data_IF_394069609250
#
_entry.id   IF_394069609250
#
_cell.length_a   1.000
_cell.length_b   1.000
_cell.length_c   1.000
_cell.angle_alpha   90.00
_cell.angle_beta   90.00
_cell.angle_gamma   90.00
#
_symmetry.space_group_name_H-M   'P 1'
#
loop_
_entity.id
_entity.type
_entity.pdbx_description
1 polymer ?
#
# COMPACT_ATOMS: atom_id res chain seq x y z
N UNK A 1 -6.32 3.90 -6.65
CA UNK A 1 -5.32 4.02 -6.15
C UNK A 1 -4.94 2.96 -5.00
N UNK A 2 -4.02 2.56 -4.97
CA UNK A 2 -3.83 1.84 -3.51
C UNK A 2 -2.95 2.39 -2.70
N UNK A 3 -2.86 2.92 -1.21
CA UNK A 3 -2.63 3.44 -0.25
C UNK A 3 -1.91 3.13 0.61
N UNK A 4 -0.96 2.29 0.97
CA UNK A 4 -0.21 1.81 2.21
C UNK A 4 0.72 2.41 3.21
N UNK A 5 -0.03 2.13 4.58
CA UNK A 5 0.95 2.45 5.53
C UNK A 5 1.29 1.39 6.73
N UNK A 6 2.62 2.45 7.27
CA UNK A 6 2.92 0.92 8.22
C UNK A 6 3.19 1.96 9.52
N UNK A 7 3.13 1.71 10.63
CA UNK A 7 3.65 1.86 12.26
C UNK A 7 4.23 1.04 12.88
N UNK A 8 4.44 1.47 14.30
CA UNK A 8 4.99 0.93 15.37
C UNK A 8 3.66 -0.27 15.75
N UNK A 9 2.29 -0.05 15.55
CA UNK A 9 1.35 -0.45 16.07
C UNK A 9 0.79 -1.38 14.68
N UNK A 10 0.35 -1.00 13.98
CA UNK A 10 -0.48 -1.59 12.77
C UNK A 10 -0.33 -1.39 11.12
N UNK A 11 -0.56 -1.91 10.30
CA UNK A 11 -0.48 -2.23 9.07
C UNK A 11 -1.89 -1.81 8.22
N UNK A 12 -1.39 -0.96 7.72
CA UNK A 12 -3.05 -0.71 6.72
C UNK A 12 -3.04 -0.64 5.33
N UNK A 13 -3.39 -1.05 4.93
CA UNK A 13 -3.70 -1.31 2.98
C UNK A 13 -4.85 -0.89 2.71
N UNK A 14 -4.77 0.22 1.66
CA UNK A 14 -6.45 0.86 0.87
C UNK A 14 -6.45 0.63 -0.57
N UNK A 15 -7.79 0.22 -0.88
CA UNK A 15 -7.70 0.72 -2.31
C UNK A 15 -9.14 1.63 -2.95
N UNK A 16 -8.65 2.64 -3.24
CA UNK A 16 -9.24 3.69 -3.75
C UNK A 16 -9.63 4.03 -5.14
N UNK A 17 -10.86 4.51 -5.59
CA UNK A 17 -10.86 4.94 -6.89
C UNK A 17 -11.22 6.16 -7.09
N UNK A 18 -10.45 7.18 -7.81
CA UNK A 18 -10.51 8.32 -8.40
C UNK A 18 -11.55 9.01 -9.45
N UNK A 19 -12.52 9.49 -8.96
CA UNK A 19 -13.52 9.40 -10.35
C UNK A 19 -12.89 10.61 -10.87
N UNK A 20 -13.97 11.04 -12.40
CA UNK A 20 -13.41 11.82 -13.25
C UNK A 20 -13.90 13.16 -12.88
N UNK A 21 -14.73 13.55 -11.87
CA UNK A 21 -15.18 14.41 -11.13
C UNK A 21 -13.93 14.93 -10.06
N UNK A 22 -13.13 14.14 -9.91
CA UNK A 22 -11.92 14.14 -8.87
C UNK A 22 -12.11 13.59 -7.57
N UNK A 23 -13.23 13.35 -7.40
CA UNK A 23 -13.94 12.07 -5.68
C UNK A 23 -13.02 11.09 -5.57
N UNK A 24 -12.20 11.06 -4.68
CA UNK A 24 -12.04 9.80 -4.20
C UNK A 24 -12.90 8.67 -3.38
N UNK A 25 -12.93 7.64 -3.80
CA UNK A 25 -13.55 6.62 -2.92
C UNK A 25 -12.98 5.38 -2.28
N UNK A 26 -13.28 5.17 -1.39
CA UNK A 26 -12.73 3.93 -0.50
C UNK A 26 -13.31 3.12 -1.46
N UNK A 27 -12.89 2.01 -1.96
CA UNK A 27 -13.53 0.40 -2.56
C UNK A 27 -13.40 -0.45 -0.99
N UNK A 28 -12.15 -0.75 -0.80
CA UNK A 28 -11.97 -1.55 0.16
C UNK A 28 -10.26 -1.41 1.35
N UNK A 29 -10.46 -1.70 2.20
CA UNK A 29 -9.41 -1.50 3.05
C UNK A 29 -9.21 -2.70 3.91
N UNK A 30 -8.13 -3.12 4.53
CA UNK A 30 -8.02 -3.86 5.10
C UNK A 30 -6.57 -3.38 6.06
N UNK A 31 -6.31 -3.98 7.52
CA UNK A 31 -5.39 -3.48 8.60
C UNK A 31 -5.41 -4.78 9.13
N UNK A 32 -4.14 -4.83 9.88
CA UNK A 32 -3.82 -5.71 11.07
C UNK A 32 -2.78 -5.14 11.82
N UNK A 33 -2.88 -5.59 12.97
CA UNK A 33 -1.85 -5.16 13.88
C UNK A 33 -0.29 -5.97 13.87
N UNK A 34 0.57 -5.19 14.23
CA UNK A 34 2.42 -5.66 14.17
C UNK A 34 2.45 -6.21 15.07
N UNK A 35 2.98 -7.59 14.58
CA UNK A 35 4.22 -8.61 15.59
C UNK A 35 5.21 -7.60 16.18
N UNK A 36 5.61 -8.11 17.27
CA UNK A 36 6.68 -7.62 17.92
C UNK A 36 8.18 -7.33 17.11
N UNK A 37 8.37 -8.34 16.26
CA UNK A 37 9.63 -8.55 15.49
C UNK A 37 9.40 -7.28 14.34
N UNK A 38 8.49 -7.16 13.59
CA UNK A 38 7.85 -6.36 12.74
C UNK A 38 8.08 -4.81 13.03
N UNK A 39 7.69 -4.41 14.43
CA UNK A 39 7.63 -2.95 15.35
C UNK A 39 9.64 -2.64 15.04
N UNK A 40 9.93 -3.59 15.06
CA UNK A 40 11.44 -3.19 15.34
C UNK A 40 12.06 -2.70 13.55
N UNK A 41 11.33 -2.99 12.41
CA UNK A 41 11.66 -2.94 11.65
C UNK A 41 11.98 -1.49 10.76
N UNK A 42 12.96 -1.02 9.75
CA UNK A 42 12.89 0.34 9.41
C UNK A 42 11.48 0.21 8.83
N UNK A 43 11.25 2.13 8.65
CA UNK A 43 10.43 3.00 7.78
C UNK A 43 9.67 1.65 6.57
N UNK A 44 11.10 1.52 5.52
CA UNK A 44 10.91 0.90 4.40
C UNK A 44 10.27 -0.46 4.37
N UNK A 45 11.20 -1.48 5.25
CA UNK A 45 10.97 -2.38 5.25
C UNK A 45 9.82 -3.18 6.47
N UNK A 46 8.76 -1.72 6.58
CA UNK A 46 7.12 -1.70 7.33
C UNK A 46 6.67 -1.53 5.98
N UNK A 47 6.63 -0.78 5.23
CA UNK A 47 6.24 -0.22 3.88
C UNK A 47 5.91 -1.75 3.01
N UNK A 48 7.48 -2.66 2.73
CA UNK A 48 7.28 -3.98 1.79
C UNK A 48 6.26 -4.75 2.75
N UNK A 49 6.34 -4.94 4.18
CA UNK A 49 4.82 -5.71 4.45
C UNK A 49 4.12 -5.82 4.50
N UNK A 50 3.94 -3.82 4.69
CA UNK A 50 2.43 -3.67 4.40
C UNK A 50 1.80 -3.71 2.73
N UNK A 51 2.89 -3.55 1.78
CA UNK A 51 2.70 -4.63 0.08
C UNK A 51 2.66 -5.38 0.14
N UNK A 52 3.47 -6.55 1.04
CA UNK A 52 2.49 -8.24 0.89
C UNK A 52 1.54 -8.17 1.85
N UNK A 53 1.33 -7.38 2.35
CA UNK A 53 -0.14 -7.55 3.41
C UNK A 53 -0.98 -7.29 1.99
N UNK A 54 -0.63 -5.99 1.72
CA UNK A 54 -2.00 -5.86 0.26
C UNK A 54 -2.25 -6.37 -0.55
N UNK A 55 -1.25 -7.43 -1.03
CA UNK A 55 -1.14 -8.23 -2.07
C UNK A 55 -1.96 -9.74 -1.28
N UNK A 56 -1.81 -10.37 -0.30
CA UNK A 56 -2.69 -11.29 0.37
C UNK A 56 -3.77 -10.47 0.07
N UNK A 57 -4.40 -9.49 1.04
CA UNK A 57 -5.46 -9.26 1.47
C UNK A 57 -6.14 -9.29 -0.03
N UNK A 58 -5.75 -8.41 -0.78
CA UNK A 58 -6.61 -7.87 -1.95
C UNK A 58 -6.48 -8.53 -3.46
N UNK A 59 -5.45 -9.81 -2.98
CA UNK A 59 -5.23 -10.70 -4.28
C UNK A 59 -6.42 -10.56 -5.30
N UNK A 60 -7.59 -11.36 -5.25
CA UNK A 60 -8.56 -11.01 -6.10
C UNK A 60 -9.27 -9.65 -6.77
N UNK A 61 -8.86 -8.60 -6.41
CA UNK A 61 -8.86 -7.13 -6.87
C UNK A 61 -8.04 -6.72 -7.83
N UNK A 62 -6.79 -7.28 -7.39
CA UNK A 62 -5.36 -7.05 -7.73
C UNK A 62 -4.93 -7.72 -9.11
N UNK A 63 -5.75 -9.03 -9.37
CA UNK A 63 -5.71 -9.97 -10.39
C UNK A 63 -6.67 -9.41 -11.39
N UNK A 64 -7.73 -8.62 -11.76
CA UNK A 64 -8.29 -8.06 -12.34
C UNK A 64 -7.97 -6.41 -12.97
N UNK A 65 -7.01 -5.77 -12.40
CA UNK A 65 -6.82 -4.47 -12.77
C UNK A 65 -5.62 -3.84 -12.35
N UNK A 66 -5.05 -3.13 -13.16
CA UNK A 66 -3.43 -2.72 -12.80
C UNK A 66 -3.75 -1.36 -11.65
N UNK A 67 -3.06 -1.15 -10.52
CA UNK A 67 -3.30 -0.53 -9.54
C UNK A 67 -1.49 0.42 -10.02
N UNK A 68 -2.11 2.05 -9.07
CA UNK A 68 -0.95 3.12 -8.83
C UNK A 68 -0.97 2.79 -7.92
N UNK A 69 0.26 2.55 -7.11
CA UNK A 69 0.18 2.53 -5.62
C UNK A 69 0.61 3.95 -5.29
N UNK A 70 0.15 4.25 -4.53
CA UNK A 70 0.54 5.74 -3.47
C UNK A 70 1.13 5.73 -2.43
N UNK A 71 2.23 6.45 -2.64
CA UNK A 71 3.12 6.14 -1.36
C UNK A 71 4.10 7.66 -1.35
N UNK A 72 4.12 8.14 0.35
CA UNK A 72 5.00 9.20 0.72
C UNK A 72 6.36 8.75 0.30
N UNK A 73 6.57 7.38 0.39
CA UNK A 73 8.53 7.29 0.75
C UNK A 73 8.64 7.25 -0.89
N UNK A 74 9.54 7.68 -1.31
CA UNK A 74 10.69 7.29 -2.27
C UNK A 74 11.20 6.71 -2.11
N UNK A 75 11.83 6.10 -1.23
CA UNK A 75 12.42 4.60 -0.68
C UNK A 75 12.06 3.24 -1.44
N UNK A 76 10.59 3.39 -1.68
CA UNK A 76 9.85 2.29 -2.94
C UNK A 76 10.25 2.20 -3.87
N UNK A 77 10.43 3.23 -4.64
CA UNK A 77 10.61 2.73 -6.13
C UNK A 77 11.79 2.22 -6.02
N UNK A 78 12.80 1.89 -5.09
CA UNK A 78 14.33 1.29 -5.59
C UNK A 78 14.02 -0.34 -5.01
N UNK A 79 13.18 -0.81 -3.92
CA UNK A 79 13.08 -2.08 -3.76
C UNK A 79 11.98 -2.70 -4.80
N UNK A 80 10.93 -1.82 -5.25
CA UNK A 80 9.74 -2.76 -6.39
C UNK A 80 10.40 -2.22 -7.80
N UNK A 81 10.97 -1.74 -7.65
CA UNK A 81 11.42 -1.14 -9.45
C UNK A 81 10.29 -0.68 -10.09
N UNK A 82 9.57 0.35 -9.13
CA UNK A 82 8.59 1.03 -9.36
C UNK A 82 9.02 1.88 -10.49
N UNK A 83 8.03 2.35 -11.50
CA UNK A 83 8.30 3.67 -12.16
C UNK A 83 7.50 4.73 -11.75
N UNK A 84 7.71 5.91 -11.09
CA UNK A 84 7.24 7.32 -11.31
C UNK A 84 6.49 7.77 -12.30
N UNK A 85 5.06 7.61 -12.29
CA UNK A 85 4.29 8.39 -12.89
C UNK A 85 4.24 9.65 -12.73
N UNK A 86 4.80 10.82 -13.45
CA UNK A 86 4.78 11.87 -13.34
C UNK A 86 2.73 12.19 -14.37
N UNK A 87 2.32 12.80 -13.58
CA UNK A 87 1.12 13.33 -13.78
C UNK A 87 1.33 15.08 -14.30
#
# INVERSE_FOLDING_TARGET
MMSLSASNKEINAMISHKFPDGEEKEITHGDRSTVFHERKHSQIKKQVLATSFAERTFRKKLHLQNFFLSTDHKSLFAVFDLRERIA
#
